data_IF_896278008574
#
_entry.id   IF_896278008574
#
_cell.length_a   1.000
_cell.length_b   1.000
_cell.length_c   1.000
_cell.angle_alpha   90.00
_cell.angle_beta   90.00
_cell.angle_gamma   90.00
#
_symmetry.space_group_name_H-M   'P 1'
#
loop_
_entity.id
_entity.type
_entity.pdbx_description
1 polymer ?
#
# COMPACT_ATOMS: atom_id res chain seq x y z
N UNK A 1 20.61 16.67 6.85
CA UNK A 1 18.93 16.83 6.34
C UNK A 1 18.28 17.23 7.90
N UNK A 2 17.36 17.87 8.07
CA UNK A 2 16.32 18.07 8.89
C UNK A 2 15.40 17.53 8.85
N UNK A 3 15.25 16.13 9.17
CA UNK A 3 13.92 15.03 8.86
C UNK A 3 12.70 15.04 9.29
N UNK A 4 12.85 16.08 10.16
CA UNK A 4 11.60 16.78 10.65
C UNK A 4 10.47 17.41 9.50
N UNK A 5 11.47 18.07 8.80
CA UNK A 5 10.40 18.84 7.60
C UNK A 5 9.56 18.25 6.94
N UNK A 6 9.56 16.61 6.46
CA UNK A 6 8.94 15.81 5.98
C UNK A 6 7.70 15.65 6.93
N UNK A 7 7.40 16.28 7.46
CA UNK A 7 6.24 16.01 8.94
C UNK A 7 6.06 16.88 9.35
N UNK A 8 6.30 18.21 8.57
CA UNK A 8 5.98 19.50 9.45
C UNK A 8 4.50 19.37 8.31
N UNK A 9 3.45 19.78 8.77
CA UNK A 9 2.49 20.72 7.69
C UNK A 9 2.38 22.09 7.84
N UNK A 10 2.29 22.39 6.42
CA UNK A 10 2.32 24.18 6.27
C UNK A 10 0.82 24.61 5.95
N UNK A 11 0.43 25.56 5.67
CA UNK A 11 -0.48 25.90 5.55
C UNK A 11 -0.51 26.27 3.83
N UNK A 12 0.48 26.31 3.17
CA UNK A 12 0.96 26.18 1.82
C UNK A 12 0.96 25.22 0.89
N UNK A 13 0.67 23.92 1.75
CA UNK A 13 0.83 22.71 1.45
C UNK A 13 -0.57 22.51 0.93
N UNK A 14 -0.54 21.68 -0.47
CA UNK A 14 -1.70 21.59 -0.80
C UNK A 14 -2.36 20.09 -0.80
N UNK A 15 -1.17 19.25 -0.62
CA UNK A 15 -1.45 17.81 0.05
C UNK A 15 -2.48 17.83 0.84
N UNK A 16 -2.47 17.96 1.83
CA UNK A 16 -3.61 17.79 3.72
C UNK A 16 -4.87 18.79 3.24
N UNK A 17 -4.97 19.62 2.45
CA UNK A 17 -6.54 20.67 2.39
C UNK A 17 -6.62 21.16 3.60
N UNK A 18 -5.92 21.47 4.62
CA UNK A 18 -6.55 22.05 5.99
C UNK A 18 -5.88 23.40 5.53
N UNK A 19 -6.53 24.64 5.98
CA UNK A 19 -6.51 25.94 6.02
C UNK A 19 -6.43 26.12 7.23
N UNK A 20 -5.53 27.74 7.39
CA UNK A 20 -5.36 28.36 8.83
C UNK A 20 -4.68 27.84 9.70
N UNK A 21 -3.41 26.76 9.05
CA UNK A 21 -2.46 26.00 9.81
C UNK A 21 -1.25 27.53 10.03
N UNK A 22 -1.27 27.61 11.94
CA UNK A 22 0.02 28.03 11.47
C UNK A 22 1.66 27.47 11.75
N UNK A 23 2.24 28.40 11.73
CA UNK A 23 3.86 27.47 11.14
C UNK A 23 4.05 26.70 12.52
N UNK A 24 4.79 25.65 12.30
CA UNK A 24 4.70 24.81 13.72
C UNK A 24 3.56 24.41 14.35
N UNK A 25 2.59 24.67 13.96
CA UNK A 25 1.24 24.09 15.22
C UNK A 25 1.11 22.74 14.63
N UNK A 26 1.35 21.85 13.04
CA UNK A 26 0.68 20.82 13.34
C UNK A 26 2.26 19.59 12.66
N UNK A 27 1.75 18.29 12.54
CA UNK A 27 2.99 17.87 12.62
C UNK A 27 2.34 16.29 11.96
N UNK A 28 2.40 15.41 11.06
CA UNK A 28 1.96 14.37 10.70
C UNK A 28 2.77 13.28 11.92
N UNK A 29 1.98 12.16 12.17
CA UNK A 29 2.61 11.38 12.71
C UNK A 29 3.97 11.03 12.21
N UNK A 30 4.66 10.64 12.41
CA UNK A 30 5.76 9.76 12.06
C UNK A 30 5.78 8.56 11.86
N UNK A 31 4.79 7.92 13.51
CA UNK A 31 4.51 6.22 13.30
C UNK A 31 3.64 5.66 12.42
N UNK A 32 3.21 6.75 11.56
CA UNK A 32 1.73 6.22 10.72
C UNK A 32 2.38 6.16 8.79
N UNK A 33 2.31 5.32 8.08
CA UNK A 33 2.83 5.45 6.69
C UNK A 33 1.77 4.63 6.10
N UNK A 34 1.25 5.65 5.01
CA UNK A 34 0.61 5.38 4.18
C UNK A 34 1.07 5.42 2.96
N UNK A 35 0.53 4.21 2.32
CA UNK A 35 1.21 4.30 1.07
C UNK A 35 0.39 3.94 0.46
N UNK A 36 -0.36 4.62 -1.10
CA UNK A 36 -0.92 4.91 -1.89
C UNK A 36 -0.62 3.64 -3.19
N UNK A 37 -2.09 3.55 -3.53
CA UNK A 37 -1.39 2.14 -4.49
C UNK A 37 -2.03 2.82 -5.73
N UNK A 38 -1.53 2.44 -6.83
CA UNK A 38 -2.00 2.34 -8.35
C UNK A 38 -3.54 2.48 -8.38
N UNK A 39 -4.24 3.42 -9.48
CA UNK A 39 -5.85 3.32 -9.67
C UNK A 39 -6.50 4.46 -9.32
N UNK A 40 -5.82 4.92 -8.68
CA UNK A 40 -6.95 6.26 -8.77
C UNK A 40 -5.53 7.59 -8.73
N UNK A 41 -5.96 8.64 -9.65
CA UNK A 41 -5.43 10.05 -9.75
C UNK A 41 -5.24 11.00 -8.44
N UNK A 42 -4.50 11.21 -7.69
CA UNK A 42 -4.71 12.21 -6.77
C UNK A 42 -4.93 12.89 -7.21
N UNK A 43 -4.50 13.60 -7.95
CA UNK A 43 -4.86 15.63 -8.42
C UNK A 43 -5.99 15.44 -8.43
N UNK A 44 -6.51 14.81 -9.51
CA UNK A 44 -8.12 14.38 -10.02
C UNK A 44 -9.15 13.71 -9.01
N UNK A 45 -8.99 12.94 -8.11
CA UNK A 45 -9.65 12.08 -7.61
C UNK A 45 -10.37 11.21 -8.65
N UNK A 46 -9.71 10.64 -10.06
CA UNK A 46 -10.47 9.72 -10.68
C UNK A 46 -9.80 8.59 -10.93
N UNK A 47 -10.94 7.97 -11.54
CA UNK A 47 -10.47 6.48 -11.06
C UNK A 47 -9.45 6.23 -12.35
N UNK A 48 -8.33 5.49 -12.47
CA UNK A 48 -7.69 5.22 -13.61
C UNK A 48 -8.20 3.87 -14.44
N UNK A 49 -7.84 3.55 -15.97
CA UNK A 49 -8.66 2.20 -16.19
C UNK A 49 -7.54 0.75 -15.49
N UNK A 50 -6.75 0.65 -15.15
CA UNK A 50 -6.47 -0.45 -14.16
C UNK A 50 -5.83 0.31 -12.61
N UNK A 51 -5.60 -0.86 -11.81
CA UNK A 51 -5.29 -0.48 -10.48
C UNK A 51 -4.67 -1.23 -9.62
N UNK A 52 -4.08 -1.53 -8.59
CA UNK A 52 -3.95 -2.68 -7.70
C UNK A 52 -4.44 -2.34 -6.26
N UNK A 53 -5.35 -2.84 -6.41
CA UNK A 53 -6.06 -2.67 -4.78
C UNK A 53 -5.88 -2.88 -3.79
N UNK A 54 -5.61 -2.21 -2.99
CA UNK A 54 -4.86 -2.11 -1.27
C UNK A 54 -4.88 -3.45 -0.72
N UNK A 55 -6.36 -3.83 -0.70
CA UNK A 55 -6.55 -5.32 -0.32
C UNK A 55 -5.58 -6.70 -0.75
N UNK A 56 -5.37 -6.44 -1.79
CA UNK A 56 -4.26 -7.39 -2.58
C UNK A 56 -2.98 -7.10 -2.01
N UNK A 57 -2.64 -6.23 -2.08
CA UNK A 57 -1.36 -5.94 -1.69
C UNK A 57 -0.96 -6.28 -0.18
N UNK A 58 -2.59 -6.04 0.70
CA UNK A 58 -2.49 -6.08 2.12
C UNK A 58 -2.18 -7.47 2.59
N UNK A 59 -3.59 -8.58 1.36
CA UNK A 59 -3.20 -9.77 1.64
C UNK A 59 -2.02 -10.70 1.21
N UNK A 60 -1.08 -10.36 0.33
CA UNK A 60 0.04 -10.58 0.14
C UNK A 60 1.02 -10.47 1.16
N UNK A 61 1.03 -9.50 1.45
CA UNK A 61 1.89 -8.86 2.49
C UNK A 61 1.57 -9.69 3.88
N UNK A 62 0.45 -10.13 4.27
CA UNK A 62 0.24 -10.75 5.55
C UNK A 62 0.73 -12.75 4.85
N UNK A 63 0.90 -13.04 3.46
CA UNK A 63 1.56 -14.15 3.21
C UNK A 63 3.07 -13.83 3.54
N UNK A 64 3.70 -13.28 3.40
CA UNK A 64 5.04 -12.45 3.66
C UNK A 64 5.31 -12.19 5.40
N UNK A 65 4.51 -12.71 6.01
CA UNK A 65 4.15 -12.04 7.50
C UNK A 65 4.10 -10.75 8.06
N UNK A 66 4.07 -10.00 7.14
CA UNK A 66 3.95 -8.23 7.07
C UNK A 66 2.38 -8.04 7.71
N UNK A 67 2.53 -7.84 9.11
CA UNK A 67 0.79 -6.94 9.45
C UNK A 67 0.60 -5.74 8.76
N UNK A 68 -0.22 -5.40 7.90
CA UNK A 68 -0.84 -4.20 7.53
C UNK A 68 -2.03 -3.65 9.14
N UNK A 69 -1.60 -2.29 9.12
CA UNK A 69 -2.79 -1.98 9.96
C UNK A 69 -4.57 -1.88 9.29
N UNK A 70 -4.34 -1.30 8.13
CA UNK A 70 -5.67 -1.46 7.29
C UNK A 70 -4.89 -0.94 6.15
N UNK A 71 -6.04 -1.84 5.26
CA UNK A 71 -6.30 -1.90 3.56
C UNK A 71 -7.24 -1.55 3.06
N UNK A 72 -7.27 -0.60 2.36
CA UNK A 72 -7.95 0.24 1.62
C UNK A 72 -8.30 0.18 0.16
N UNK A 73 -9.25 0.32 -0.88
CA UNK A 73 -9.51 0.17 -2.03
C UNK A 73 -7.77 0.73 -2.53
N UNK A 74 -7.67 1.57 -2.49
CA UNK A 74 -6.13 2.34 -2.98
C UNK A 74 -5.14 2.77 -2.28
N UNK A 75 -5.22 2.13 -0.50
CA UNK A 75 -4.16 2.33 0.56
C UNK A 75 -3.94 1.13 1.23
N UNK A 76 -3.03 1.09 1.40
CA UNK A 76 -2.46 0.53 2.85
C UNK A 76 -1.53 1.44 3.75
N UNK A 77 -2.11 0.95 5.29
CA UNK A 77 -1.20 1.54 6.52
C UNK A 77 -0.96 1.20 7.02
N UNK A 78 0.49 1.35 7.17
CA UNK A 78 1.57 0.76 8.14
C UNK A 78 1.65 1.83 9.75
N UNK A 79 1.40 1.06 11.11
CA UNK A 79 1.48 1.23 11.54
C UNK A 79 3.64 1.01 12.23
N UNK A 80 4.34 1.99 11.88
CA UNK A 80 5.86 2.08 12.78
C UNK A 80 5.54 2.17 14.39
N UNK A 81 6.34 1.17 14.78
CA UNK A 81 6.56 1.74 16.04
C UNK A 81 8.09 1.61 16.65
N UNK A 82 8.67 2.33 18.00
CA UNK A 82 9.80 2.41 18.09
C UNK A 82 10.66 1.57 18.42
N UNK A 83 10.32 0.00 18.05
CA UNK A 83 10.79 -1.61 17.97
C UNK A 83 11.26 -2.06 16.65
N UNK A 84 10.56 -1.09 15.89
CA UNK A 84 10.92 -1.90 14.32
C UNK A 84 12.69 -1.50 13.87
N UNK A 85 12.88 -2.85 13.71
CA UNK A 85 14.29 -2.87 12.91
C UNK A 85 14.11 -2.47 11.77
N UNK A 86 15.55 -2.15 11.21
CA UNK A 86 16.13 -1.89 9.84
C UNK A 86 15.75 -2.75 8.99
N UNK A 87 16.01 -4.32 9.22
CA UNK A 87 15.86 -5.50 8.55
C UNK A 87 14.27 -5.55 8.22
N UNK A 88 13.45 -5.33 9.38
CA UNK A 88 11.91 -5.15 9.13
C UNK A 88 11.27 -4.45 7.87
N UNK A 89 11.87 -2.98 7.97
CA UNK A 89 12.00 -2.05 6.73
C UNK A 89 12.35 -3.12 5.68
N UNK A 90 13.25 -3.74 6.12
CA UNK A 90 14.09 -4.53 4.36
C UNK A 90 12.94 -5.26 3.89
N UNK A 91 12.74 -6.15 5.04
CA UNK A 91 11.75 -7.16 4.48
C UNK A 91 10.59 -6.67 3.55
N UNK A 92 9.91 -5.48 4.22
CA UNK A 92 8.55 -4.57 4.06
C UNK A 92 9.03 -4.30 2.46
N UNK A 93 10.24 -3.58 1.87
CA UNK A 93 10.40 -3.33 1.01
C UNK A 93 10.84 -4.13 -0.05
N UNK A 94 11.33 -5.16 -0.02
CA UNK A 94 11.66 -6.46 -0.63
C UNK A 94 10.40 -7.20 -0.98
N UNK A 95 9.68 -7.27 -0.02
CA UNK A 95 7.67 -7.94 -0.55
C UNK A 95 7.64 -7.03 -1.27
N UNK A 96 7.60 -5.70 -1.80
CA UNK A 96 6.68 -4.81 -2.19
C UNK A 96 7.13 -4.72 -3.90
N UNK A 97 8.97 -5.15 -3.69
CA UNK A 97 9.73 -4.62 -4.77
C UNK A 97 9.41 -6.06 -5.64
N UNK A 98 9.13 -7.87 -4.97
CA UNK A 98 8.29 -8.85 -5.48
C UNK A 98 7.16 -9.11 -6.06
N UNK A 99 6.28 -8.33 -4.93
CA UNK A 99 4.80 -7.97 -5.46
C UNK A 99 5.29 -7.11 -7.22
N UNK A 100 5.52 -5.96 -7.16
CA UNK A 100 5.65 -5.88 -8.50
C UNK A 100 6.50 -6.31 -9.82
N UNK A 101 7.41 -7.31 -9.44
CA UNK A 101 7.52 -8.26 -10.51
C UNK A 101 6.73 -9.04 -10.47
N UNK A 102 5.84 -9.95 -9.77
CA UNK A 102 4.39 -10.56 -10.37
C UNK A 102 4.18 -10.16 -10.68
N UNK A 103 3.39 -8.80 -10.47
CA UNK A 103 2.38 -8.14 -11.55
C UNK A 103 2.89 -7.75 -12.56
N UNK A 104 3.82 -7.30 -12.80
CA UNK A 104 4.58 -7.01 -14.20
C UNK A 104 4.50 -7.93 -14.93
N UNK A 105 5.03 -9.78 -14.68
CA UNK A 105 4.83 -10.99 -15.28
C UNK A 105 3.37 -11.77 -15.32
N UNK A 106 2.18 -10.75 -14.89
CA UNK A 106 1.34 -11.42 -14.58
C UNK A 106 1.38 -12.95 -14.39
N UNK A 107 1.74 -13.03 -12.83
CA UNK A 107 2.05 -14.14 -12.39
C UNK A 107 0.77 -15.18 -11.84
N UNK A 108 0.73 -16.21 -11.89
CA UNK A 108 -0.34 -16.74 -11.26
C UNK A 108 -0.60 -16.74 -10.08
N UNK A 109 -1.71 -16.37 -9.87
CA UNK A 109 -2.27 -16.14 -8.53
C UNK A 109 -1.88 -16.85 -6.97
N UNK A 110 -1.64 -18.57 -7.38
CA UNK A 110 -1.38 -19.82 -6.61
C UNK A 110 0.01 -19.58 -6.26
N UNK A 111 0.99 -18.52 -6.86
CA UNK A 111 2.04 -17.81 -6.63
C UNK A 111 2.24 -16.91 -5.71
N UNK A 112 1.03 -15.75 -5.94
CA UNK A 112 1.38 -14.69 -5.39
C UNK A 112 0.30 -14.72 -3.83
N UNK A 113 -0.61 -15.66 -4.05
CA UNK A 113 -1.98 -15.85 -3.24
C UNK A 113 -2.49 -17.09 -2.66
N UNK A 114 -0.98 -17.90 -2.38
CA UNK A 114 -1.27 -19.63 -2.44
C UNK A 114 -2.26 -19.62 -1.15
N UNK A 115 -2.46 -19.16 -0.17
CA UNK A 115 -3.77 -19.41 1.13
C UNK A 115 -5.33 -18.66 0.58
N UNK A 116 -5.17 -17.63 -0.31
CA UNK A 116 -6.84 -17.71 -1.19
C UNK A 116 -6.88 -18.39 -2.25
N UNK A 117 -6.36 -18.98 -2.80
CA UNK A 117 -6.33 -19.88 -3.99
C UNK A 117 -6.62 -21.37 -3.20
N UNK A 118 -6.03 -21.58 -1.96
CA UNK A 118 -6.31 -22.96 -1.58
C UNK A 118 -7.84 -23.09 -0.81
N UNK A 119 -8.26 -21.66 -0.37
CA UNK A 119 -9.65 -21.80 0.01
C UNK A 119 -10.88 -21.35 -0.98
N UNK A 120 -10.07 -21.51 -1.66
CA UNK A 120 -10.90 -21.33 -2.73
C UNK A 120 -10.99 -21.65 -4.32
N UNK A 121 -10.59 -22.34 -4.13
CA UNK A 121 -9.67 -23.31 -5.64
C UNK A 121 -10.72 -23.66 -7.23
N UNK A 122 -12.36 -23.38 -6.62
CA UNK A 122 -13.03 -23.42 -7.45
C UNK A 122 -13.10 -22.14 -8.64
N UNK A 123 -12.76 -20.55 -7.63
CA UNK A 123 -12.88 -19.86 -8.00
C UNK A 123 -11.82 -18.59 -8.66
N UNK A 124 -10.37 -19.57 -7.92
CA UNK A 124 -9.03 -18.62 -8.38
C UNK A 124 -8.24 -19.61 -8.90
N UNK A 125 -8.47 -21.04 -9.08
CA UNK A 125 -7.11 -21.49 -9.66
C UNK A 125 -7.44 -21.58 -11.27
N UNK A 126 -6.37 -21.22 -11.83
CA UNK A 126 -5.61 -20.99 -13.10
C UNK A 126 -5.89 -18.84 -13.16
N UNK A 127 -6.79 -18.10 -12.03
CA UNK A 127 -5.88 -17.02 -12.03
C UNK A 127 -4.96 -16.37 -12.48
N UNK A 128 -4.64 -15.49 -12.73
CA UNK A 128 -3.62 -14.25 -12.62
C UNK A 128 -3.60 -13.26 -11.77
N UNK A 129 -2.52 -13.04 -11.23
CA UNK A 129 -2.67 -11.49 -10.52
C UNK A 129 -3.41 -10.20 -11.03
N UNK A 130 -2.68 -10.08 -12.17
CA UNK A 130 -3.71 -8.45 -12.79
C UNK A 130 -4.99 -8.78 -13.56
N UNK A 131 -5.57 -10.14 -13.30
CA UNK A 131 -7.03 -10.45 -13.18
C UNK A 131 -8.28 -10.35 -12.13
N UNK A 132 -7.39 -10.64 -11.07
CA UNK A 132 -7.54 -10.32 -9.79
C UNK A 132 -7.76 -8.67 -9.26
N UNK A 133 -7.13 -8.14 -9.81
CA UNK A 133 -6.77 -6.80 -9.44
C UNK A 133 -7.81 -6.07 -10.11
N UNK A 134 -8.03 -6.33 -11.58
CA UNK A 134 -9.04 -5.96 -12.30
C UNK A 134 -10.39 -6.47 -12.29
N UNK A 135 -10.60 -7.18 -11.43
CA UNK A 135 -11.48 -7.38 -10.96
C UNK A 135 -12.53 -6.87 -9.26
N UNK A 136 -11.02 -6.20 -8.92
CA UNK A 136 -11.63 -5.48 -7.63
C UNK A 136 -11.45 -4.26 -8.05
N UNK A 137 -10.99 -3.56 -8.62
CA UNK A 137 -10.69 -2.40 -9.50
C UNK A 137 -11.69 -1.72 -9.90
#
# INVERSE_FOLDING_TARGET
MDNLSYWKMEETDDWHGFKGIAKDEAIISPLKLTVVCPGINLETGKYEETGIPGKVIGEYLTEKRVITCKSDLYSTLFLLTPGERDADLEALLTSFLEFEEYYLRDALLEQVLPRLVKQNPERYQGYTIRQLCQEMH
#
